data_IF_398502839719
#
_entry.id   IF_398502839719
#
_cell.length_a   1.000
_cell.length_b   1.000
_cell.length_c   1.000
_cell.angle_alpha   90.00
_cell.angle_beta   90.00
_cell.angle_gamma   90.00
#
_symmetry.space_group_name_H-M   'P 1'
#
loop_
_entity.id
_entity.type
_entity.pdbx_description
1 polymer ?
#
# COMPACT_ATOMS: atom_id res chain seq x y z
N UNK A 1 59.27 14.31 -21.34
CA UNK A 1 57.76 13.11 -21.66
C UNK A 1 58.54 12.31 -21.18
N UNK A 2 57.16 11.88 -20.08
CA UNK A 2 57.03 11.37 -19.29
C UNK A 2 55.67 10.05 -19.35
N UNK A 3 56.24 8.57 -19.42
CA UNK A 3 55.55 7.53 -19.84
C UNK A 3 54.92 6.84 -19.03
N UNK A 4 53.96 6.74 -18.91
CA UNK A 4 52.70 5.98 -18.16
C UNK A 4 52.34 4.95 -17.77
N UNK A 5 52.81 4.35 -17.06
CA UNK A 5 52.56 3.23 -16.03
C UNK A 5 51.65 2.11 -16.48
N UNK A 6 52.20 1.03 -16.07
CA UNK A 6 51.29 -0.42 -16.92
C UNK A 6 50.03 -0.57 -15.70
N UNK A 7 48.43 -0.41 -15.88
CA UNK A 7 47.90 -1.01 -15.34
C UNK A 7 48.04 -2.85 -14.87
N UNK A 8 48.33 -3.65 -14.19
CA UNK A 8 47.77 -4.53 -14.39
C UNK A 8 46.63 -5.24 -13.49
N UNK A 9 45.70 -6.14 -14.57
CA UNK A 9 44.51 -7.04 -14.15
C UNK A 9 45.03 -7.57 -13.69
N UNK A 10 43.94 -7.97 -12.11
CA UNK A 10 44.18 -9.04 -11.62
C UNK A 10 42.54 -9.98 -11.77
N UNK A 11 43.01 -11.23 -12.38
CA UNK A 11 41.92 -12.14 -12.35
C UNK A 11 41.20 -13.25 -11.67
N UNK A 12 40.64 -12.79 -11.15
CA UNK A 12 40.43 -13.58 -9.91
C UNK A 12 39.52 -14.85 -10.28
N UNK A 13 40.07 -16.09 -10.96
CA UNK A 13 39.28 -17.56 -11.37
C UNK A 13 39.21 -18.34 -9.88
N UNK A 14 37.99 -18.11 -8.90
CA UNK A 14 37.43 -19.13 -8.22
C UNK A 14 37.52 -20.84 -8.64
N UNK A 15 38.11 -21.62 -8.31
CA UNK A 15 37.99 -22.82 -8.50
C UNK A 15 37.53 -23.56 -7.44
N UNK A 16 36.11 -23.25 -7.73
CA UNK A 16 35.26 -24.30 -6.15
C UNK A 16 35.53 -25.99 -6.94
N UNK A 17 36.00 -26.51 -6.09
CA UNK A 17 36.03 -27.80 -6.05
C UNK A 17 34.70 -28.90 -5.49
N UNK A 18 34.34 -29.75 -6.14
CA UNK A 18 32.72 -30.30 -5.01
C UNK A 18 33.38 -31.63 -4.57
N UNK A 19 33.55 -31.01 -3.47
CA UNK A 19 33.15 -32.57 -2.34
C UNK A 19 32.04 -32.64 -1.51
N UNK A 20 31.04 -33.16 -1.60
CA UNK A 20 30.24 -33.91 -0.17
C UNK A 20 29.37 -34.38 -0.58
N UNK A 21 29.71 -35.93 -1.24
CA UNK A 21 28.98 -37.27 -1.32
C UNK A 21 28.71 -37.62 0.24
N UNK A 22 27.54 -37.42 0.34
CA UNK A 22 26.77 -38.01 1.35
C UNK A 22 25.36 -37.72 1.40
N UNK A 23 24.47 -38.34 1.14
CA UNK A 23 22.91 -38.51 0.96
C UNK A 23 22.40 -39.27 2.21
N UNK A 24 22.27 -38.11 3.32
CA UNK A 24 21.21 -38.52 3.91
C UNK A 24 19.93 -37.49 3.50
N UNK A 25 18.66 -38.24 3.41
CA UNK A 25 17.51 -37.67 2.83
C UNK A 25 16.66 -36.52 4.24
N UNK A 26 17.78 -35.55 4.24
CA UNK A 26 16.97 -34.57 4.86
C UNK A 26 15.65 -33.81 4.35
N UNK A 27 14.49 -33.80 4.66
CA UNK A 27 13.23 -33.62 4.14
C UNK A 27 13.54 -31.75 4.85
N UNK A 28 14.14 -31.00 4.03
CA UNK A 28 14.32 -29.30 4.48
C UNK A 28 12.68 -29.04 4.05
N UNK A 29 12.17 -28.79 5.19
CA UNK A 29 11.21 -28.18 5.39
C UNK A 29 10.96 -26.62 5.15
N UNK A 30 10.88 -26.61 3.69
CA UNK A 30 10.66 -25.38 2.70
C UNK A 30 9.75 -24.16 3.18
N UNK A 31 10.40 -23.52 4.39
CA UNK A 31 9.61 -22.15 5.20
C UNK A 31 9.53 -21.37 4.21
N UNK A 32 8.25 -21.07 3.27
CA UNK A 32 8.13 -19.68 2.46
C UNK A 32 8.30 -18.19 3.42
N UNK A 33 8.86 -17.56 2.69
CA UNK A 33 8.98 -16.05 3.09
C UNK A 33 7.93 -15.61 3.80
N UNK A 34 6.53 -15.47 4.12
CA UNK A 34 6.07 -14.71 4.95
C UNK A 34 6.18 -14.64 6.21
N UNK A 35 6.99 -16.16 7.15
CA UNK A 35 7.81 -16.13 8.05
C UNK A 35 8.72 -15.93 8.69
N UNK A 36 9.74 -15.61 7.67
CA UNK A 36 10.79 -15.48 8.03
C UNK A 36 11.06 -14.34 8.92
N UNK A 37 10.74 -13.61 8.71
CA UNK A 37 10.67 -11.97 9.93
C UNK A 37 9.67 -12.67 11.29
N UNK A 38 9.30 -13.28 11.60
CA UNK A 38 8.27 -13.99 12.72
C UNK A 38 9.11 -14.58 13.38
N UNK A 39 9.99 -15.60 12.64
CA UNK A 39 10.79 -16.69 13.45
C UNK A 39 12.18 -15.59 13.73
N UNK A 40 12.73 -15.01 12.92
CA UNK A 40 13.82 -13.89 13.07
C UNK A 40 13.50 -13.11 14.67
N UNK A 41 12.10 -12.90 14.79
CA UNK A 41 11.69 -11.96 15.71
C UNK A 41 11.65 -12.83 17.10
N UNK A 42 11.20 -14.36 16.86
CA UNK A 42 11.26 -15.50 17.89
C UNK A 42 12.37 -15.77 18.25
N UNK A 43 13.07 -15.85 17.68
CA UNK A 43 14.99 -15.66 17.98
C UNK A 43 15.39 -14.81 18.61
N UNK A 44 14.91 -13.56 18.27
CA UNK A 44 15.58 -12.99 18.94
C UNK A 44 15.03 -12.68 20.22
N UNK A 45 14.07 -12.79 21.02
CA UNK A 45 13.08 -13.06 22.00
C UNK A 45 14.06 -14.00 22.62
N UNK A 46 14.44 -15.01 22.21
CA UNK A 46 14.76 -16.31 22.76
C UNK A 46 16.44 -15.88 22.90
N UNK A 47 16.99 -15.13 22.59
CA UNK A 47 18.65 -15.21 22.68
C UNK A 47 18.44 -13.73 23.82
N UNK A 48 17.34 -13.02 24.13
CA UNK A 48 17.20 -12.05 25.21
C UNK A 48 16.52 -12.74 26.36
N UNK A 49 16.11 -13.84 26.26
CA UNK A 49 15.67 -14.57 27.33
C UNK A 49 16.06 -16.26 27.41
N UNK A 50 17.27 -16.83 27.26
CA UNK A 50 17.08 -18.08 27.82
C UNK A 50 16.71 -19.36 28.06
N UNK A 51 15.99 -18.64 29.38
CA UNK A 51 14.86 -19.34 30.08
C UNK A 51 13.82 -19.64 29.71
N UNK A 52 13.52 -18.84 28.56
CA UNK A 52 12.11 -19.24 27.63
C UNK A 52 12.37 -20.44 26.67
N UNK A 53 13.81 -20.12 26.09
CA UNK A 53 13.94 -21.27 25.19
C UNK A 53 14.31 -22.51 25.54
N UNK A 54 14.94 -22.62 27.43
CA UNK A 54 14.87 -23.67 28.21
C UNK A 54 13.78 -24.23 28.44
N UNK A 55 12.40 -23.73 28.86
CA UNK A 55 11.11 -23.87 28.65
C UNK A 55 10.72 -24.73 27.59
N UNK A 56 10.77 -23.83 26.57
CA UNK A 56 10.22 -24.57 25.38
C UNK A 56 10.98 -25.87 25.00
N UNK A 57 12.14 -26.06 24.92
CA UNK A 57 12.48 -27.75 24.68
C UNK A 57 12.46 -28.71 25.96
N UNK A 58 12.23 -27.97 27.07
CA UNK A 58 11.54 -29.15 28.49
C UNK A 58 10.22 -29.85 27.92
N UNK A 59 9.38 -28.72 27.06
CA UNK A 59 7.88 -29.78 26.16
C UNK A 59 8.87 -30.54 25.35
N UNK A 60 9.40 -30.92 24.34
CA UNK A 60 10.25 -31.72 23.75
C UNK A 60 11.03 -32.94 24.41
N UNK A 61 11.44 -32.40 25.57
CA UNK A 61 12.08 -33.50 26.80
C UNK A 61 11.01 -34.60 27.06
N UNK A 62 9.86 -33.88 27.19
CA UNK A 62 9.11 -34.90 28.13
C UNK A 62 8.39 -35.52 27.01
N UNK A 63 8.86 -36.79 26.91
CA UNK A 63 8.33 -37.90 26.06
C UNK A 63 7.00 -37.65 26.24
N UNK A 64 5.94 -37.72 25.12
CA UNK A 64 4.63 -37.68 25.19
C UNK A 64 4.37 -38.52 25.82
N UNK A 65 3.48 -38.45 27.05
CA UNK A 65 2.84 -39.31 28.03
C UNK A 65 2.33 -40.15 27.42
N UNK A 66 1.91 -41.19 27.74
CA UNK A 66 1.01 -42.70 27.15
C UNK A 66 -0.23 -41.60 27.20
N UNK A 67 -0.68 -41.60 25.63
CA UNK A 67 -1.70 -40.70 25.61
C UNK A 67 -2.89 -41.54 26.11
N UNK A 68 -3.35 -41.23 26.67
CA UNK A 68 -4.80 -41.19 27.31
C UNK A 68 -6.03 -41.56 26.69
N UNK A 69 -5.91 -42.16 25.73
CA UNK A 69 -6.79 -42.60 24.38
C UNK A 69 -8.39 -42.45 25.00
N UNK A 70 -8.52 -41.13 25.08
CA UNK A 70 -10.06 -40.88 25.18
C UNK A 70 -10.87 -39.68 24.20
N UNK A 71 -11.08 -40.40 23.50
CA UNK A 71 -12.04 -39.79 22.54
C UNK A 71 -11.96 -38.19 21.88
N UNK A 72 -10.87 -38.04 20.99
CA UNK A 72 -10.64 -37.27 19.94
C UNK A 72 -11.18 -37.87 18.71
N UNK A 73 -12.54 -38.22 18.60
CA UNK A 73 -12.83 -38.62 16.92
C UNK A 73 -12.88 -36.75 16.07
N UNK A 74 -11.70 -36.76 15.88
CA UNK A 74 -11.56 -35.96 14.51
C UNK A 74 -10.48 -35.68 14.39
N UNK A 75 -9.40 -36.56 14.39
CA UNK A 75 -8.60 -36.93 13.39
C UNK A 75 -8.91 -37.47 11.88
N UNK A 76 -8.65 -35.94 11.11
CA UNK A 76 -9.09 -36.22 10.13
C UNK A 76 -7.84 -37.29 9.29
N UNK A 77 -8.49 -38.39 8.86
CA UNK A 77 -7.59 -39.29 8.18
C UNK A 77 -7.48 -38.23 7.14
N UNK A 78 -6.62 -37.92 6.82
CA UNK A 78 -6.34 -37.61 5.26
C UNK A 78 -6.19 -38.64 4.36
N UNK A 79 -7.05 -38.94 4.05
CA UNK A 79 -7.29 -40.48 2.90
C UNK A 79 -6.44 -39.37 1.65
N UNK A 80 -5.40 -40.01 1.24
CA UNK A 80 -4.88 -38.87 0.17
C UNK A 80 -6.20 -39.01 -1.09
N UNK A 81 -6.09 -37.43 -1.39
CA UNK A 81 -6.88 -37.54 -1.99
C UNK A 81 -6.90 -37.57 -3.73
N UNK A 82 -7.51 -38.55 -4.11
CA UNK A 82 -7.57 -39.14 -5.30
C UNK A 82 -6.31 -38.26 -6.33
N UNK A 83 -5.56 -38.41 -7.36
CA UNK A 83 -4.63 -37.54 -7.89
C UNK A 83 -5.06 -36.28 -8.63
N UNK A 84 -6.40 -36.85 -9.29
CA UNK A 84 -7.16 -35.74 -10.32
C UNK A 84 -7.90 -34.52 -9.37
N UNK A 85 -8.34 -35.20 -7.97
CA UNK A 85 -8.81 -34.42 -6.86
C UNK A 85 -7.54 -33.57 -6.55
N UNK A 86 -6.61 -33.62 -6.39
CA UNK A 86 -5.19 -32.93 -5.90
C UNK A 86 -5.00 -32.03 -7.12
N UNK A 87 -5.14 -32.08 -8.36
CA UNK A 87 -4.84 -31.29 -9.48
C UNK A 87 -5.53 -30.32 -9.73
N UNK A 88 -7.09 -30.41 -9.73
CA UNK A 88 -8.06 -30.19 -9.58
C UNK A 88 -7.92 -28.41 -8.17
N UNK A 89 -7.92 -28.84 -7.35
CA UNK A 89 -7.43 -28.53 -5.97
C UNK A 89 -6.28 -26.99 -6.08
N UNK A 90 -5.13 -27.91 -6.89
CA UNK A 90 -3.87 -27.09 -7.36
C UNK A 90 -4.38 -26.12 -8.38
N UNK A 91 -5.16 -26.64 -9.69
CA UNK A 91 -5.40 -25.43 -10.55
C UNK A 91 -6.77 -24.35 -9.94
N UNK A 92 -7.38 -24.75 -8.93
CA UNK A 92 -8.72 -23.94 -8.32
C UNK A 92 -7.96 -22.80 -7.36
N UNK A 93 -6.50 -23.58 -7.01
CA UNK A 93 -5.76 -22.16 -5.94
C UNK A 93 -4.60 -21.57 -6.49
N UNK A 94 -4.24 -21.98 -8.04
CA UNK A 94 -3.58 -20.90 -9.15
C UNK A 94 -4.48 -19.85 -9.47
N UNK A 95 -5.79 -20.78 -10.00
CA UNK A 95 -6.80 -19.29 -10.82
C UNK A 95 -7.02 -18.58 -9.66
N UNK A 96 -7.38 -19.03 -8.25
CA UNK A 96 -7.46 -18.27 -7.17
C UNK A 96 -6.46 -16.89 -6.82
N UNK A 97 -5.00 -17.20 -6.96
CA UNK A 97 -3.80 -16.87 -6.94
C UNK A 97 -3.79 -15.66 -7.98
N UNK A 98 -4.12 -16.45 -9.00
CA UNK A 98 -4.14 -15.00 -10.38
C UNK A 98 -5.21 -14.29 -10.41
N UNK A 99 -6.36 -14.70 -9.66
CA UNK A 99 -7.30 -13.72 -9.66
C UNK A 99 -7.00 -12.55 -8.61
N UNK A 100 -6.64 -12.87 -7.20
CA UNK A 100 -6.19 -12.15 -6.79
C UNK A 100 -5.10 -11.23 -6.85
N UNK A 101 -3.94 -11.41 -7.51
CA UNK A 101 -3.15 -10.85 -8.67
C UNK A 101 -3.35 -9.27 -9.37
N UNK A 102 -4.58 -10.18 -10.04
CA UNK A 102 -5.45 -9.26 -10.99
C UNK A 102 -5.97 -8.24 -10.23
N UNK A 103 -6.72 -8.47 -9.20
CA UNK A 103 -7.41 -7.32 -8.13
C UNK A 103 -6.84 -6.73 -7.89
N UNK A 104 -5.06 -6.78 -7.70
CA UNK A 104 -4.67 -5.94 -7.11
C UNK A 104 -4.31 -4.59 -7.69
N UNK A 105 -4.15 -5.65 -9.09
CA UNK A 105 -3.71 -4.25 -10.47
C UNK A 105 -4.22 -3.42 -10.97
N UNK A 106 -6.31 -3.38 -10.37
CA UNK A 106 -7.32 -2.70 -10.94
C UNK A 106 -6.91 -1.20 -10.46
N UNK A 107 -7.23 -0.05 -10.87
CA UNK A 107 -7.18 1.19 -10.80
C UNK A 107 -7.75 1.38 -9.22
N UNK A 108 -8.74 0.70 -9.10
CA UNK A 108 -9.49 0.93 -8.02
C UNK A 108 -9.18 0.13 -6.96
N UNK A 109 -8.91 -0.96 -6.78
CA UNK A 109 -7.77 -1.47 -5.84
C UNK A 109 -6.58 -0.64 -5.22
N UNK A 110 -5.89 -0.15 -6.51
CA UNK A 110 -4.50 0.11 -6.19
C UNK A 110 -4.76 1.75 -5.73
N UNK A 111 -5.87 2.63 -5.92
CA UNK A 111 -5.94 3.98 -5.53
C UNK A 111 -6.09 3.46 -3.82
N UNK A 112 -7.07 2.52 -3.65
CA UNK A 112 -7.41 2.11 -2.04
C UNK A 112 -6.04 1.44 -1.24
N UNK A 113 -5.37 0.52 -1.81
CA UNK A 113 -4.12 0.61 -1.20
C UNK A 113 -3.09 1.78 -0.88
N UNK A 114 -2.97 2.80 -1.88
CA UNK A 114 -2.28 3.69 -1.69
C UNK A 114 -3.47 4.71 -0.66
N UNK A 115 -4.30 4.65 -0.35
CA UNK A 115 -4.92 5.39 0.57
C UNK A 115 -4.92 4.52 1.69
N UNK A 116 -4.57 3.44 1.66
CA UNK A 116 -4.58 2.86 3.32
C UNK A 116 -3.45 3.33 3.19
N UNK A 117 -2.41 3.40 3.23
CA UNK A 117 -1.28 3.20 3.37
C UNK A 117 -0.90 5.05 3.70
N UNK A 118 -1.40 5.73 2.86
CA UNK A 118 -1.40 7.25 3.00
C UNK A 118 -2.27 7.64 4.55
N UNK A 119 -2.94 6.65 4.75
CA UNK A 119 -3.86 7.09 6.08
C UNK A 119 -3.13 6.36 7.23
N UNK A 120 -2.60 5.23 7.13
CA UNK A 120 -1.16 4.54 7.58
C UNK A 120 -0.09 5.88 8.29
N UNK A 121 0.56 6.72 7.23
CA UNK A 121 1.75 7.89 7.38
C UNK A 121 1.42 8.37 8.51
N UNK A 122 0.01 9.23 8.15
CA UNK A 122 -0.34 9.80 8.69
C UNK A 122 -0.61 9.42 10.30
N UNK A 123 -1.26 8.88 10.49
CA UNK A 123 -1.01 7.95 11.57
C UNK A 123 -0.09 7.78 12.22
N UNK A 124 1.26 7.63 11.77
CA UNK A 124 2.55 7.22 12.62
C UNK A 124 2.96 9.21 13.05
N UNK A 125 3.02 9.62 11.70
CA UNK A 125 3.24 11.15 12.06
C UNK A 125 2.75 11.77 13.17
N UNK A 126 1.27 11.80 13.20
CA UNK A 126 0.22 12.07 14.39
C UNK A 126 1.06 11.99 15.77
N UNK A 127 1.56 10.22 16.08
CA UNK A 127 1.81 9.54 17.27
C UNK A 127 0.77 9.07 17.98
N UNK A 128 -0.27 9.37 17.19
CA UNK A 128 -1.76 8.79 18.10
C UNK A 128 -1.90 7.50 18.04
N UNK A 129 -2.47 6.68 19.16
CA UNK A 129 -2.97 5.57 19.49
C UNK A 129 -4.80 5.52 18.33
N UNK A 130 -4.11 4.43 17.35
CA UNK A 130 -4.79 3.87 16.22
C UNK A 130 -6.71 3.44 16.93
N UNK A 131 -6.38 3.28 17.88
CA UNK A 131 -8.18 3.16 18.49
C UNK A 131 -9.08 3.96 19.33
N UNK A 132 -8.48 5.32 19.16
CA UNK A 132 -8.62 6.46 19.32
C UNK A 132 -9.43 7.41 18.38
N UNK A 133 -8.68 7.33 16.97
CA UNK A 133 -9.26 7.88 16.28
C UNK A 133 -10.51 8.00 15.23
N UNK A 134 -11.24 9.15 15.09
CA UNK A 134 -12.56 8.52 14.48
C UNK A 134 -12.12 7.68 12.78
N UNK A 135 -12.61 7.21 12.43
CA UNK A 135 -12.09 6.02 11.53
C UNK A 135 -12.40 7.07 9.54
N UNK A 136 -13.45 7.49 9.86
CA UNK A 136 -13.91 8.94 8.49
C UNK A 136 -13.17 9.83 8.29
N UNK A 137 -12.61 10.70 9.02
CA UNK A 137 -12.29 11.75 9.25
C UNK A 137 -10.51 11.37 8.80
N UNK A 138 -9.67 10.93 8.65
CA UNK A 138 -8.22 10.42 8.53
C UNK A 138 -8.53 9.84 6.69
N UNK A 139 -9.44 8.58 6.46
CA UNK A 139 -9.47 8.87 5.06
C UNK A 139 -9.78 9.49 3.87
N UNK A 140 -10.56 10.49 4.62
CA UNK A 140 -10.83 11.19 3.38
C UNK A 140 -9.75 12.15 2.79
N UNK A 141 -8.96 12.84 3.64
CA UNK A 141 -7.62 13.50 3.75
C UNK A 141 -6.96 12.46 2.72
N UNK A 142 -6.58 11.14 3.18
CA UNK A 142 -5.75 10.46 2.54
C UNK A 142 -6.10 10.52 1.22
N UNK A 143 -7.39 10.15 0.63
CA UNK A 143 -7.93 10.47 -0.35
C UNK A 143 -7.59 11.14 -1.09
N UNK A 144 -7.60 12.44 -0.23
CA UNK A 144 -7.40 13.45 -1.49
C UNK A 144 -5.94 13.71 -1.74
N UNK A 145 -4.66 13.48 -0.85
CA UNK A 145 -3.67 13.40 -0.92
C UNK A 145 -3.51 12.46 -2.14
N UNK A 146 -3.87 11.30 -2.40
CA UNK A 146 -3.66 10.22 -3.59
C UNK A 146 -3.90 10.65 -4.68
N UNK A 147 -5.50 10.86 -4.29
CA UNK A 147 -5.56 11.48 -5.63
C UNK A 147 -5.06 13.07 -6.03
N UNK A 148 -4.49 13.95 -5.61
CA UNK A 148 -3.90 14.71 -5.60
C UNK A 148 -2.40 14.28 -6.43
N UNK A 149 -1.95 13.20 -6.07
CA UNK A 149 -0.94 12.33 -6.02
C UNK A 149 -0.87 12.01 -7.85
N UNK A 150 -2.11 11.61 -8.18
CA UNK A 150 -2.74 10.72 -9.21
C UNK A 150 -2.86 11.33 -10.39
N UNK A 151 -3.11 12.99 -10.21
CA UNK A 151 -3.07 14.10 -11.01
C UNK A 151 -1.70 14.29 -11.30
N UNK A 152 -0.95 14.64 -10.65
CA UNK A 152 0.72 15.14 -10.37
C UNK A 152 0.93 14.02 -11.87
N UNK A 153 0.89 13.09 -11.04
CA UNK A 153 1.68 11.89 -12.19
C UNK A 153 0.73 12.11 -13.53
N UNK A 154 -0.13 12.76 -13.70
CA UNK A 154 -1.38 12.11 -15.02
C UNK A 154 -1.94 10.88 -14.91
N UNK A 155 -2.04 10.38 -14.07
CA UNK A 155 -2.83 9.15 -14.01
C UNK A 155 -4.40 9.17 -13.90
N UNK A 156 -4.70 10.35 -13.02
CA UNK A 156 -6.08 11.16 -13.33
C UNK A 156 -6.48 11.43 -13.95
N UNK A 157 -7.44 11.01 -14.46
CA UNK A 157 -8.75 11.56 -15.49
C UNK A 157 -9.50 12.58 -15.07
N UNK A 158 -9.77 13.40 -15.93
CA UNK A 158 -10.61 14.88 -15.90
C UNK A 158 -11.88 14.13 -15.66
N UNK A 159 -12.55 13.04 -15.97
CA UNK A 159 -13.51 12.34 -16.44
C UNK A 159 -13.94 11.23 -15.10
N UNK A 160 -13.32 11.08 -14.45
CA UNK A 160 -13.06 10.64 -13.26
C UNK A 160 -13.74 11.83 -12.25
N UNK A 161 -14.43 12.90 -12.54
CA UNK A 161 -14.62 13.96 -11.38
C UNK A 161 -16.39 13.80 -11.59
N UNK A 162 -17.02 12.55 -11.82
CA UNK A 162 -18.67 12.69 -11.67
C UNK A 162 -19.01 12.42 -10.46
N UNK A 163 -19.31 13.14 -9.59
CA UNK A 163 -19.72 13.90 -8.37
C UNK A 163 -20.62 12.82 -7.03
N UNK A 164 -20.67 11.72 -8.23
CA UNK A 164 -21.06 11.11 -7.40
C UNK A 164 -20.07 9.37 -7.08
N UNK A 165 -18.91 9.44 -8.08
CA UNK A 165 -17.93 8.47 -8.11
C UNK A 165 -16.77 8.91 -7.25
N UNK A 166 -16.24 8.69 -6.05
CA UNK A 166 -14.76 9.67 -5.76
C UNK A 166 -14.22 8.87 -6.25
N UNK A 167 -14.47 7.34 -6.04
CA UNK A 167 -13.06 6.14 -6.60
C UNK A 167 -13.38 6.33 -8.28
N UNK A 168 -11.73 5.68 -8.06
CA UNK A 168 -11.45 5.69 -9.90
C UNK A 168 -12.27 4.42 -10.46
N UNK A 169 -12.62 4.48 -11.78
CA UNK A 169 -13.48 3.27 -12.72
C UNK A 169 -12.10 2.24 -12.91
N UNK A 170 -13.07 1.11 -12.99
CA UNK A 170 -12.37 -0.43 -13.26
C UNK A 170 -10.95 -0.24 -14.50
N UNK A 171 -11.11 0.84 -15.43
CA UNK A 171 -9.97 0.59 -16.34
C UNK A 171 -8.79 1.81 -15.98
N UNK A 172 -7.62 1.24 -16.47
CA UNK A 172 -6.63 2.13 -16.38
C UNK A 172 -6.62 3.30 -17.55
N UNK A 173 -5.72 4.49 -17.40
CA UNK A 173 -5.33 5.62 -18.17
C UNK A 173 -4.98 4.94 -19.38
N UNK A 174 -4.20 4.32 -19.93
CA UNK A 174 -3.40 3.76 -20.48
C UNK A 174 -4.53 2.35 -21.71
N UNK A 175 -5.30 2.05 -20.93
CA UNK A 175 -6.18 0.55 -21.49
C UNK A 175 -6.95 1.55 -22.41
N UNK A 176 -7.73 2.94 -22.39
CA UNK A 176 -8.62 3.55 -23.53
C UNK A 176 -7.40 4.02 -24.65
N UNK A 177 -8.41 4.00 -25.73
CA UNK A 177 -7.64 4.55 -26.81
C UNK A 177 -7.02 6.26 -26.46
N UNK A 178 -6.03 6.50 -26.90
CA UNK A 178 -5.21 8.17 -26.46
C UNK A 178 -6.29 9.16 -27.57
N UNK A 179 -6.42 10.13 -26.29
CA UNK A 179 -7.30 11.27 -26.85
C UNK A 179 -6.26 11.99 -27.54
N UNK A 180 -6.95 12.88 -28.32
CA UNK A 180 -6.17 13.19 -29.32
C UNK A 180 -5.24 14.72 -28.45
N UNK A 181 -4.20 14.87 -29.08
CA UNK A 181 -3.49 15.93 -27.96
C UNK A 181 -2.51 15.38 -26.80
N UNK A 182 -3.11 13.80 -26.83
CA UNK A 182 -2.36 13.37 -25.48
C UNK A 182 -1.44 12.82 -25.91
N UNK A 183 0.12 13.32 -25.09
CA UNK A 183 1.53 12.68 -25.08
C UNK A 183 1.58 10.91 -24.98
N UNK A 184 2.06 10.55 -25.54
CA UNK A 184 2.34 8.84 -25.41
C UNK A 184 3.12 8.77 -23.73
N UNK A 185 3.81 9.72 -23.48
CA UNK A 185 4.02 9.71 -21.81
C UNK A 185 2.75 9.81 -20.95
N UNK A 186 2.25 10.84 -21.00
CA UNK A 186 0.91 11.13 -20.64
C UNK A 186 0.07 9.98 -20.55
N UNK A 187 0.05 9.37 -21.38
CA UNK A 187 -0.85 8.28 -21.85
C UNK A 187 -0.84 7.03 -21.12
N UNK A 188 0.62 6.70 -21.25
CA UNK A 188 1.38 5.20 -20.53
C UNK A 188 1.83 5.32 -19.07
N UNK A 189 1.97 7.07 -18.53
CA UNK A 189 1.95 7.34 -17.13
C UNK A 189 1.07 6.13 -15.81
N UNK A 190 0.68 5.77 -16.69
CA UNK A 190 -0.40 4.63 -15.40
C UNK A 190 0.15 3.14 -15.82
N UNK A 191 0.95 3.04 -17.01
CA UNK A 191 1.93 2.04 -17.21
C UNK A 191 2.43 1.42 -15.49
N UNK A 192 3.09 0.05 -15.21
CA UNK A 192 3.76 -0.47 -14.25
C UNK A 192 5.13 0.35 -14.26
N UNK A 193 5.85 0.43 -15.36
CA UNK A 193 6.90 1.01 -15.19
C UNK A 193 7.18 2.91 -15.07
N UNK A 194 6.44 3.64 -15.73
CA UNK A 194 6.27 4.45 -15.31
C UNK A 194 5.85 4.85 -13.43
N UNK A 195 4.62 4.14 -13.30
CA UNK A 195 4.25 3.81 -12.16
C UNK A 195 5.48 4.09 -11.02
N UNK A 196 6.12 2.25 -11.07
CA UNK A 196 6.99 2.33 -10.65
C UNK A 196 8.57 2.97 -10.08
N UNK A 197 8.86 3.97 -11.06
CA UNK A 197 9.65 5.00 -11.45
C UNK A 197 9.50 6.14 -10.58
N UNK A 198 8.09 6.59 -10.65
CA UNK A 198 7.29 8.06 -10.04
C UNK A 198 7.30 7.30 -8.44
N UNK A 199 7.40 6.67 -7.86
CA UNK A 199 7.03 5.92 -6.95
C UNK A 199 8.67 5.90 -6.42
N UNK A 200 10.00 4.90 -6.80
CA UNK A 200 10.97 5.17 -6.54
C UNK A 200 11.63 6.89 -6.01
N UNK A 201 11.12 7.36 -7.50
CA UNK A 201 11.91 9.10 -6.97
C UNK A 201 11.01 9.49 -5.62
N UNK A 202 9.03 9.27 -5.48
CA UNK A 202 9.24 9.75 -4.15
C UNK A 202 9.71 9.16 -3.00
N UNK A 203 10.07 7.80 -2.94
CA UNK A 203 10.28 6.85 -1.64
C UNK A 203 11.81 8.06 -1.50
N UNK A 204 12.94 7.85 -2.69
CA UNK A 204 13.85 8.33 -2.43
C UNK A 204 14.12 9.96 -1.74
N UNK A 205 13.38 10.79 -2.65
CA UNK A 205 12.70 12.28 -1.38
C UNK A 205 12.85 11.81 0.04
N UNK A 206 12.17 11.16 0.61
CA UNK A 206 11.50 10.91 1.74
C UNK A 206 12.97 9.99 2.44
N UNK A 207 13.44 8.91 1.73
CA UNK A 207 15.10 8.62 2.37
C UNK A 207 15.77 9.86 2.61
N UNK A 208 15.55 10.80 1.76
CA UNK A 208 16.82 11.54 1.71
C UNK A 208 16.60 13.31 3.08
N UNK A 209 15.33 12.81 2.82
CA UNK A 209 14.63 13.85 4.27
C UNK A 209 15.00 13.19 5.60
N UNK A 210 14.97 11.65 5.61
CA UNK A 210 15.32 10.79 7.15
C UNK A 210 16.53 11.12 7.29
N UNK A 211 17.35 10.59 6.37
CA UNK A 211 18.37 10.18 6.14
C UNK A 211 19.53 11.82 6.74
N UNK A 212 18.70 12.90 6.40
CA UNK A 212 19.31 14.27 6.40
C UNK A 212 19.56 14.75 7.80
N UNK A 213 18.36 13.90 8.36
CA UNK A 213 17.73 14.33 10.21
C UNK A 213 19.03 13.87 10.73
N UNK A 214 19.52 12.20 10.09
CA UNK A 214 20.04 11.08 11.18
C UNK A 214 21.71 11.29 10.22
N UNK A 215 21.92 12.39 9.79
CA UNK A 215 23.49 12.15 9.13
C UNK A 215 24.88 11.88 9.92
N UNK A 216 25.11 10.73 10.05
CA UNK A 216 26.80 10.56 10.53
C UNK A 216 27.26 9.10 10.68
N UNK A 217 26.54 7.80 10.47
CA UNK A 217 26.74 6.74 10.47
C UNK A 217 26.96 5.59 9.23
N UNK A 218 28.45 6.18 8.82
CA UNK A 218 28.92 4.94 7.98
C UNK A 218 28.15 4.33 6.73
N UNK A 219 29.21 3.65 6.13
CA UNK A 219 28.24 2.92 4.83
C UNK A 219 27.06 2.41 4.09
N UNK A 220 25.71 3.41 4.77
CA UNK A 220 25.02 2.66 4.77
C UNK A 220 24.66 2.71 2.94
N UNK A 221 23.64 1.88 2.36
CA UNK A 221 23.65 1.90 1.22
C UNK A 221 23.13 2.96 0.27
N UNK A 222 23.21 3.25 -0.70
CA UNK A 222 23.15 4.74 -1.84
C UNK A 222 21.77 4.65 -1.88
N UNK A 223 21.26 6.16 -1.42
CA UNK A 223 19.74 5.92 -1.25
C UNK A 223 18.56 5.38 -2.91
N UNK A 224 19.18 5.73 -3.56
CA UNK A 224 18.53 4.74 -4.50
C UNK A 224 18.08 3.49 -4.73
N UNK A 225 19.37 2.94 -4.33
CA UNK A 225 19.06 1.63 -3.95
C UNK A 225 18.17 0.97 -3.16
N UNK A 226 17.88 1.89 -1.64
CA UNK A 226 17.14 1.40 -0.49
C UNK A 226 15.86 1.68 -1.00
N UNK A 227 15.69 3.20 -1.89
CA UNK A 227 14.16 3.55 -2.60
C UNK A 227 13.79 2.21 -3.34
N UNK A 228 14.29 1.96 -4.50
CA UNK A 228 14.05 1.01 -5.06
C UNK A 228 13.73 -0.33 -4.58
N UNK A 229 14.65 -0.77 -3.66
CA UNK A 229 13.97 -2.27 -3.09
C UNK A 229 12.97 -2.05 -1.48
N UNK A 230 12.68 -0.45 -1.20
CA UNK A 230 11.51 -0.43 0.04
C UNK A 230 10.15 -0.40 -1.22
N UNK A 231 10.06 0.35 -2.32
CA UNK A 231 9.40 0.30 -3.99
C UNK A 231 9.17 -1.23 -4.04
N UNK A 232 10.22 -1.72 -4.38
CA UNK A 232 9.72 -3.11 -4.86
C UNK A 232 9.09 -4.09 -3.91
N UNK A 233 9.77 -4.15 -2.38
CA UNK A 233 8.86 -5.20 -1.71
C UNK A 233 7.49 -4.67 -1.37
N UNK A 234 7.09 -3.55 -1.13
CA UNK A 234 5.57 -3.25 -1.07
C UNK A 234 4.97 -3.81 -2.91
N UNK A 235 5.49 -3.25 -3.91
CA UNK A 235 5.09 -4.04 -5.01
C UNK A 235 4.89 -5.81 -5.26
N UNK A 236 5.35 -6.61 -4.77
CA UNK A 236 5.48 -7.96 -3.99
C UNK A 236 4.85 -7.91 -3.08
N UNK A 237 4.95 -7.50 -2.41
CA UNK A 237 3.86 -7.64 -0.76
C UNK A 237 2.19 -7.81 -1.26
N UNK A 238 2.34 -6.70 -2.00
CA UNK A 238 0.95 -6.21 -2.79
C UNK A 238 0.60 -7.53 -4.04
N UNK A 239 1.40 -8.47 -4.67
CA UNK A 239 1.22 -9.20 -5.52
C UNK A 239 1.46 -8.86 -7.00
N UNK A 240 1.65 -7.14 -7.06
CA UNK A 240 1.69 -6.17 -8.35
C UNK A 240 3.13 -6.83 -9.10
N UNK A 241 4.26 -7.14 -8.60
CA UNK A 241 5.44 -7.60 -8.88
C UNK A 241 5.44 -8.65 -10.29
N UNK A 242 5.45 -8.57 -11.15
CA UNK A 242 5.97 -10.07 -12.24
C UNK A 242 7.01 -10.50 -11.68
N UNK A 243 7.55 -11.52 -11.29
CA UNK A 243 9.18 -12.20 -11.31
C UNK A 243 9.76 -12.30 -12.38
N UNK A 244 8.92 -12.58 -13.88
CA UNK A 244 9.97 -12.59 -14.81
C UNK A 244 10.49 -10.80 -15.28
N UNK A 245 9.62 -10.04 -14.41
CA UNK A 245 10.26 -8.55 -14.98
C UNK A 245 11.93 -8.24 -14.56
N UNK A 246 12.29 -9.15 -13.64
CA UNK A 246 13.56 -9.23 -13.49
C UNK A 246 13.68 -7.87 -12.73
N UNK A 247 14.61 -6.83 -12.95
CA UNK A 247 15.08 -5.64 -12.13
C UNK A 247 14.30 -4.65 -12.50
N UNK A 248 13.42 -4.31 -13.54
CA UNK A 248 12.56 -3.26 -13.48
C UNK A 248 11.21 -3.49 -14.02
N UNK A 249 10.22 -3.31 -13.69
CA UNK A 249 8.79 -3.54 -13.98
C UNK A 249 8.88 -3.49 -15.88
N UNK A 250 7.87 -4.42 -15.95
CA UNK A 250 8.10 -4.21 -17.88
C UNK A 250 6.73 -3.37 -18.10
N UNK A 251 5.91 -2.96 -19.19
CA UNK A 251 5.08 -2.00 -19.71
C UNK A 251 3.52 -2.48 -19.49
N UNK A 252 3.75 -3.88 -19.41
CA UNK A 252 2.00 -3.84 -19.41
C UNK A 252 1.85 -4.70 -18.51
N UNK A 253 0.70 -4.34 -17.34
CA UNK A 253 0.09 -4.81 -16.39
C UNK A 253 0.18 -6.54 -16.37
N UNK A 254 0.14 -7.22 -14.98
CA UNK A 254 -0.08 -8.68 -15.16
C UNK A 254 -0.73 -9.40 -15.92
N UNK A 255 -2.19 -8.44 -15.78
CA UNK A 255 -3.48 -8.88 -16.27
C UNK A 255 -3.95 -8.56 -17.68
N UNK A 256 -3.09 -7.62 -18.37
CA UNK A 256 -3.00 -7.46 -19.79
C UNK A 256 -2.64 -8.47 -20.68
N UNK A 257 -1.33 -8.92 -20.12
CA UNK A 257 -1.08 -10.45 -20.61
C UNK A 257 -2.25 -11.56 -20.46
N UNK A 258 -3.13 -12.18 -19.59
CA UNK A 258 -4.00 -12.77 -19.91
C UNK A 258 -4.99 -12.80 -20.46
N UNK A 259 -5.52 -13.89 -20.89
CA UNK A 259 -6.73 -13.91 -21.94
C UNK A 259 -7.65 -12.74 -21.86
N UNK A 260 -8.14 -12.26 -22.39
CA UNK A 260 -9.93 -11.61 -22.12
C UNK A 260 -10.91 -11.81 -21.48
N UNK A 261 -11.03 -13.46 -22.25
CA UNK A 261 -12.10 -14.27 -21.82
C UNK A 261 -11.87 -14.90 -20.03
N UNK A 262 -10.44 -14.42 -19.85
CA UNK A 262 -10.51 -15.16 -18.26
C UNK A 262 -10.92 -13.62 -17.45
N UNK A 263 -11.31 -12.36 -17.66
CA UNK A 263 -11.60 -11.29 -16.76
C UNK A 263 -13.34 -11.76 -16.63
N UNK A 264 -13.48 -11.84 -15.13
CA UNK A 264 -14.95 -12.11 -14.03
C UNK A 264 -15.46 -10.62 -14.64
N UNK A 265 -16.55 -11.24 -15.40
CA UNK A 265 -17.74 -10.14 -16.32
C UNK A 265 -17.99 -9.33 -15.47
N UNK A 266 -17.52 -7.73 -15.68
CA UNK A 266 -17.55 -6.62 -14.53
C UNK A 266 -18.71 -6.11 -14.13
N UNK A 267 -20.00 -6.92 -14.68
CA UNK A 267 -21.30 -6.64 -14.12
C UNK A 267 -21.68 -7.15 -13.62
N UNK A 268 -21.04 -8.14 -12.42
CA UNK A 268 -21.99 -8.27 -11.28
C UNK A 268 -21.47 -7.30 -9.95
N UNK A 269 -20.25 -7.05 -10.01
CA UNK A 269 -19.59 -6.39 -8.84
C UNK A 269 -20.97 -4.71 -8.58
N UNK A 270 -21.48 -4.24 -9.47
CA UNK A 270 -22.38 -3.06 -9.60
C UNK A 270 -23.59 -3.27 -8.74
N UNK A 271 -24.55 -4.61 -9.49
CA UNK A 271 -25.47 -5.25 -8.98
C UNK A 271 -25.91 -5.16 -7.22
N UNK A 272 -24.79 -5.12 -6.55
CA UNK A 272 -24.72 -5.71 -5.16
C UNK A 272 -24.89 -4.98 -4.34
N UNK A 273 -24.07 -3.71 -5.03
CA UNK A 273 -24.50 -2.04 -4.09
C UNK A 273 -26.19 -1.62 -4.71
N UNK A 274 -26.86 -1.86 -5.33
CA UNK A 274 -28.28 -1.34 -5.64
C UNK A 274 -28.80 -2.20 -5.21
N UNK A 275 -29.21 -2.82 -4.12
CA UNK A 275 -29.54 -3.88 -3.39
C UNK A 275 -29.68 -3.74 -2.09
N UNK A 276 -28.46 -3.06 -1.51
CA UNK A 276 -28.27 -2.78 -0.10
C UNK A 276 -29.11 -1.17 0.37
N UNK A 277 -28.95 -0.16 -1.00
CA UNK A 277 -29.69 0.57 -0.75
C UNK A 277 -30.92 0.74 -1.17
N UNK A 278 -31.39 -0.31 -1.46
CA UNK A 278 -32.96 -0.74 -1.62
C UNK A 278 -33.70 -1.26 -0.19
N UNK A 279 -32.54 -1.84 0.54
CA UNK A 279 -33.19 -2.20 2.07
C UNK A 279 -33.35 -1.17 2.74
N UNK A 280 -32.47 0.22 2.83
CA UNK A 280 -32.24 1.09 3.55
C UNK A 280 -33.90 1.70 3.52
N UNK A 281 -33.99 2.32 2.44
CA UNK A 281 -35.25 2.80 2.04
C UNK A 281 -36.50 2.22 1.98
N UNK A 282 -36.78 1.08 2.50
CA UNK A 282 -37.57 0.33 3.40
C UNK A 282 -37.77 0.35 4.85
N UNK A 283 -37.51 0.83 5.54
CA UNK A 283 -37.15 0.96 7.33
C UNK A 283 -37.45 2.58 6.83
N UNK A 284 -38.03 3.29 6.50
CA UNK A 284 -38.23 4.79 6.56
C UNK A 284 -39.33 5.50 6.40
N UNK A 285 -40.31 3.95 6.22
CA UNK A 285 -41.67 4.19 6.65
C UNK A 285 -42.41 5.04 7.93
N UNK A 286 -42.19 5.39 8.47
CA UNK A 286 -42.61 6.88 9.43
C UNK A 286 -43.93 5.64 10.24
N UNK A 287 -43.62 5.62 11.43
CA UNK A 287 -44.46 5.53 12.39
C UNK A 287 -44.76 7.15 12.82
N UNK A 288 -45.83 7.65 12.76
CA UNK A 288 -46.24 9.12 13.17
C UNK A 288 -45.98 9.53 14.76
N UNK A 289 -44.71 9.72 14.91
CA UNK A 289 -44.43 10.37 16.17
C UNK A 289 -44.86 11.83 16.13
N UNK A 290 -45.69 12.19 17.36
CA UNK A 290 -46.48 13.39 17.46
C UNK A 290 -45.65 14.07 17.84
N UNK A 291 -44.87 15.30 17.14
CA UNK A 291 -44.11 16.55 18.00
C UNK A 291 -44.82 17.44 18.52
N UNK A 292 -44.52 17.62 19.42
CA UNK A 292 -45.61 18.25 20.30
C UNK A 292 -44.84 19.98 20.00
N UNK A 293 -45.62 21.04 19.80
CA UNK A 293 -45.05 21.84 18.96
C UNK A 293 -44.49 23.37 20.12
N UNK A 294 -44.24 22.81 21.14
CA UNK A 294 -44.24 23.98 22.43
C UNK A 294 -42.80 24.26 22.38
N UNK A 295 -41.73 23.54 21.86
CA UNK A 295 -40.43 23.72 21.43
C UNK A 295 -39.96 24.41 20.90
N UNK A 296 -40.48 24.83 19.23
CA UNK A 296 -39.73 25.68 18.79
C UNK A 296 -40.22 27.40 19.01
N UNK A 297 -41.15 27.61 19.67
CA UNK A 297 -41.16 28.91 20.21
C UNK A 297 -39.75 29.79 20.91
N UNK A 298 -39.38 28.36 22.21
CA UNK A 298 -38.44 29.45 22.98
C UNK A 298 -37.16 29.54 21.86
N UNK A 299 -36.72 28.84 20.63
CA UNK A 299 -35.75 28.98 20.50
C UNK A 299 -35.28 30.33 19.12
N UNK A 300 -36.82 31.16 18.84
CA UNK A 300 -36.87 32.52 18.20
C UNK A 300 -36.86 33.68 19.45
N UNK A 301 -36.93 33.35 20.62
CA UNK A 301 -36.56 34.34 21.57
C UNK A 301 -35.01 34.71 21.76
N UNK A 302 -34.34 33.68 21.70
CA UNK A 302 -32.88 33.93 21.92
C UNK A 302 -32.26 34.16 20.64
N UNK A 303 -32.75 33.94 19.14
CA UNK A 303 -31.80 34.66 18.13
C UNK A 303 -31.88 36.32 17.86
N UNK A 304 -32.83 37.11 18.45
CA UNK A 304 -33.18 38.50 18.38
C UNK A 304 -32.42 39.16 19.02
N UNK A 305 -31.66 38.31 20.55
CA UNK A 305 -31.09 39.24 21.28
C UNK A 305 -29.27 39.01 21.46
N UNK A 306 -29.15 38.42 20.34
CA UNK A 306 -27.39 38.27 19.69
C UNK A 306 -27.38 39.15 18.68
N UNK A 307 -28.15 39.77 18.19
CA UNK A 307 -27.84 40.94 16.98
C UNK A 307 -27.32 42.17 17.02
N UNK A 308 -27.85 42.23 18.61
CA UNK A 308 -27.63 44.01 18.94
C UNK A 308 -26.44 44.27 19.83
N UNK A 309 -25.60 43.29 19.89
CA UNK A 309 -24.20 43.17 20.70
C UNK A 309 -22.77 43.54 19.64
N UNK A 310 -23.23 43.56 18.31
CA UNK A 310 -22.10 43.33 16.93
C UNK A 310 -22.01 45.23 16.50
N UNK A 311 -22.71 46.11 16.61
CA UNK A 311 -22.57 47.17 16.49
C UNK A 311 -21.80 48.13 16.97
N UNK A 312 -20.16 47.73 17.77
CA UNK A 312 -19.16 48.51 18.22
C UNK A 312 -18.30 48.12 17.58
N UNK A 313 -17.73 48.83 16.49
CA UNK A 313 -16.48 48.82 15.66
C UNK A 313 -15.30 49.14 16.54
N UNK A 314 -14.35 48.61 16.13
CA UNK A 314 -13.12 49.01 16.62
C UNK A 314 -12.55 49.75 15.33
N UNK A 315 -12.28 51.61 16.04
CA UNK A 315 -11.06 52.30 14.93
C UNK A 315 -10.10 52.04 14.95
N UNK A 316 -9.29 51.79 13.78
CA UNK A 316 -7.95 51.20 13.51
C UNK A 316 -7.32 52.31 12.62
N UNK A 317 -6.61 52.31 13.14
CA UNK A 317 -5.56 53.96 12.72
C UNK A 317 -4.30 54.06 11.70
N UNK A 318 -4.86 54.92 10.68
CA UNK A 318 -3.46 55.23 9.86
C UNK A 318 -2.15 55.50 10.10
N UNK A 319 -1.06 54.24 9.66
CA UNK A 319 -0.06 54.43 9.07
C UNK A 319 0.70 53.28 8.69
N UNK A 320 1.54 53.37 7.72
CA UNK A 320 2.39 54.47 6.93
C UNK A 320 3.11 53.77 6.00
N UNK A 321 3.30 54.43 4.74
CA UNK A 321 3.83 54.06 3.84
C UNK A 321 5.55 53.93 3.47
N UNK A 322 5.71 52.09 3.22
CA UNK A 322 7.17 51.67 3.70
C UNK A 322 7.66 52.02 2.22
N UNK A 323 8.90 52.39 2.05
CA UNK A 323 10.03 52.91 1.08
C UNK A 323 10.35 51.69 0.33
N UNK A 324 10.00 51.96 -1.21
CA UNK A 324 10.74 51.24 -2.32
C UNK A 324 12.50 51.33 -1.98
N UNK A 325 13.08 50.06 -1.77
CA UNK A 325 14.76 50.16 -2.31
C UNK A 325 14.69 49.20 -3.56
N UNK A 326 15.14 50.16 -4.61
CA UNK A 326 16.16 49.85 -5.64
C UNK A 326 17.28 49.25 -5.48
N UNK A 327 18.00 47.82 -5.45
CA UNK A 327 19.28 48.02 -5.54
C UNK A 327 18.95 47.16 -7.04
N UNK A 328 20.26 47.89 -7.64
CA UNK A 328 20.84 47.41 -9.04
C UNK A 328 22.58 46.71 -8.09
N UNK A 329 23.17 46.05 -9.62
CA UNK A 329 23.99 45.19 -9.43
C UNK A 329 23.74 44.36 -10.19
N UNK A 330 24.64 43.61 -10.80
CA UNK A 330 25.89 44.12 -11.64
C UNK A 330 26.66 43.26 -12.57
N UNK A 331 26.88 43.94 -13.39
CA UNK A 331 27.58 43.10 -14.93
C UNK A 331 28.66 42.73 -14.75
N UNK A 332 28.72 41.75 -14.61
CA UNK A 332 30.76 41.66 -15.42
C UNK A 332 31.06 40.13 -16.04
N UNK A 333 31.98 41.06 -17.38
CA UNK A 333 31.94 40.41 -18.96
C UNK A 333 33.27 39.52 -18.21
#
# INVERSE_FOLDING_TARGET
MATPAKTTNFDFRLNLKDNTSSRDQFSVMVIRGRDVGRVDQILEKFVDNPRLLTRARQRYDRSPGPSQSGTSTRGSSETPLPPEEQEKRERELQEYSQKERWRCAIPYEQFNAEVISEQYREWQELGKDPDKMAPDYSRDKARKNVRISWVEQGIWRKEWKTEAADHPPASWKHELPRPPGMTEKEHAASRPYYRFLNEVERDRLILGQERGQLAEQSSSPDINTLAYHRVKGRWVQMGLWNDDWGILPGMTWLYEDLPKDSCPPAVEAVEADKTSKRVKKRTRRKAPIARDKEGERRSARLAVKKTAEHARGPERQVSSPVTKRTLGGRVRK
#
